data_IF_493776800645
#
_entry.id   IF_493776800645
#
_cell.length_a   1.000
_cell.length_b   1.000
_cell.length_c   1.000
_cell.angle_alpha   90.00
_cell.angle_beta   90.00
_cell.angle_gamma   90.00
#
_symmetry.space_group_name_H-M   'P 1'
#
loop_
_entity.id
_entity.type
_entity.pdbx_description
1 polymer ?
#
# COMPACT_ATOMS: atom_id res chain seq x y z
N UNK A 1 27.01 6.25 5.68
CA UNK A 1 28.00 6.25 4.24
C UNK A 1 27.01 5.44 3.17
N UNK A 2 26.49 6.20 2.20
CA UNK A 2 25.49 5.70 1.30
C UNK A 2 26.79 5.50 -0.04
N UNK A 3 26.61 4.64 -1.41
CA UNK A 3 26.85 4.66 -2.19
C UNK A 3 25.78 4.17 -3.60
N UNK A 4 25.97 4.85 -4.81
CA UNK A 4 25.27 4.67 -6.20
C UNK A 4 25.59 3.94 -6.98
N UNK A 5 25.08 3.89 -7.89
CA UNK A 5 25.27 2.74 -8.91
C UNK A 5 24.15 3.43 -9.84
N UNK A 6 24.76 3.19 -11.29
CA UNK A 6 23.94 3.46 -12.60
C UNK A 6 23.17 2.29 -12.61
N UNK A 7 22.02 2.02 -12.04
CA UNK A 7 20.85 1.29 -12.14
C UNK A 7 20.77 1.24 -14.10
N UNK A 8 20.38 0.85 -14.75
CA UNK A 8 19.96 -0.03 -16.03
C UNK A 8 18.60 1.17 -16.10
N UNK A 9 18.48 2.34 -15.76
CA UNK A 9 17.43 3.21 -16.05
C UNK A 9 17.47 3.83 -17.23
N UNK A 10 18.78 4.11 -18.27
CA UNK A 10 18.74 4.88 -19.53
C UNK A 10 17.56 4.98 -19.98
N UNK A 11 17.08 6.20 -20.81
CA UNK A 11 16.01 6.19 -21.43
C UNK A 11 14.67 6.26 -20.77
N UNK A 12 14.82 6.32 -19.44
CA UNK A 12 13.80 6.86 -18.60
C UNK A 12 13.05 8.32 -18.65
N UNK A 13 12.22 9.02 -18.81
CA UNK A 13 12.07 10.39 -18.87
C UNK A 13 11.61 10.79 -17.22
N UNK A 14 11.82 11.87 -17.52
CA UNK A 14 12.05 12.72 -15.71
C UNK A 14 10.67 12.63 -15.78
N UNK A 15 9.29 12.81 -16.41
CA UNK A 15 7.89 12.59 -15.99
C UNK A 15 7.75 11.54 -15.76
N UNK A 16 8.38 10.07 -16.13
CA UNK A 16 8.20 8.94 -15.54
C UNK A 16 8.53 8.58 -13.97
N UNK A 17 10.14 9.02 -13.74
CA UNK A 17 10.15 9.57 -12.22
C UNK A 17 9.25 10.08 -12.01
N UNK A 18 8.30 11.35 -11.90
CA UNK A 18 7.79 11.94 -11.54
C UNK A 18 6.71 11.05 -11.25
N UNK A 19 5.92 10.06 -12.10
CA UNK A 19 4.83 9.92 -12.13
C UNK A 19 4.81 8.65 -10.96
N UNK A 20 5.80 8.06 -10.48
CA UNK A 20 6.38 6.99 -9.52
C UNK A 20 6.46 8.00 -8.21
N UNK A 21 6.20 9.34 -7.96
CA UNK A 21 6.29 10.29 -6.51
C UNK A 21 4.75 10.26 -6.48
N UNK A 22 3.79 9.48 -6.16
CA UNK A 22 2.35 9.44 -6.21
C UNK A 22 2.21 10.10 -4.51
N UNK A 23 3.31 10.39 -4.09
CA UNK A 23 2.44 10.98 -2.70
C UNK A 23 2.41 12.59 -2.37
N UNK A 24 1.36 12.93 -1.69
CA UNK A 24 1.00 14.61 -1.83
C UNK A 24 0.84 14.88 -0.25
N UNK A 25 1.45 16.32 0.11
CA UNK A 25 1.66 16.81 1.44
C UNK A 25 -0.12 17.33 1.18
N UNK A 26 -0.93 17.35 2.29
CA UNK A 26 -1.97 17.51 2.70
C UNK A 26 -2.12 18.82 3.85
N UNK A 27 -2.97 19.71 2.92
CA UNK A 27 -2.54 21.09 3.67
C UNK A 27 -3.23 21.17 4.93
N UNK A 28 -4.92 19.98 4.68
CA UNK A 28 -5.70 20.14 5.80
C UNK A 28 -5.41 18.80 6.44
N UNK A 29 -4.31 18.08 7.06
CA UNK A 29 -3.71 17.36 7.60
C UNK A 29 -4.21 17.20 9.20
N UNK A 30 -4.28 18.33 9.41
CA UNK A 30 -5.00 18.27 10.89
C UNK A 30 -6.32 18.08 11.27
N UNK A 31 -7.09 18.84 10.00
CA UNK A 31 -8.18 18.17 10.34
C UNK A 31 -8.54 16.89 10.16
N UNK A 32 -7.89 15.91 9.71
CA UNK A 32 -8.01 14.48 9.92
C UNK A 32 -7.95 13.78 11.36
N UNK A 33 -9.15 13.66 11.29
CA UNK A 33 -9.54 12.77 13.01
C UNK A 33 -8.11 11.31 12.93
N UNK A 34 -7.57 11.41 12.57
CA UNK A 34 -6.24 10.36 13.25
C UNK A 34 -6.19 10.85 14.56
N UNK A 35 -5.71 9.21 15.41
CA UNK A 35 -5.44 9.18 16.75
C UNK A 35 -3.81 10.15 17.42
N UNK A 36 -3.94 11.28 17.48
CA UNK A 36 -2.14 11.84 17.47
C UNK A 36 -2.06 11.12 18.91
N UNK A 37 -0.54 10.24 18.60
CA UNK A 37 0.14 9.71 19.60
C UNK A 37 0.32 11.04 20.83
N UNK A 38 -0.65 11.53 21.20
CA UNK A 38 0.05 12.51 22.17
C UNK A 38 0.46 11.96 23.23
N UNK A 39 1.90 12.01 24.17
CA UNK A 39 2.29 11.45 25.41
C UNK A 39 2.41 9.97 25.40
N UNK A 40 3.67 9.06 24.75
CA UNK A 40 4.53 7.83 25.19
C UNK A 40 5.27 8.54 26.08
N UNK A 41 4.62 8.44 27.77
CA UNK A 41 4.77 7.86 29.00
C UNK A 41 5.69 6.64 28.94
N UNK A 42 6.28 6.11 28.14
CA UNK A 42 7.07 4.88 28.22
C UNK A 42 8.43 5.01 28.31
N UNK A 43 8.39 4.58 29.76
CA UNK A 43 9.82 4.65 30.68
C UNK A 43 10.78 3.50 30.12
N UNK A 44 10.36 2.88 28.82
CA UNK A 44 11.08 1.88 27.61
C UNK A 44 12.18 2.30 27.69
N UNK A 45 13.34 1.46 27.94
CA UNK A 45 14.24 2.36 27.03
C UNK A 45 14.03 1.56 25.16
N UNK A 46 14.25 2.42 24.62
CA UNK A 46 14.59 2.30 22.87
C UNK A 46 15.85 1.62 22.42
N UNK A 47 15.68 0.31 21.49
CA UNK A 47 17.19 -0.32 21.27
C UNK A 47 17.56 0.81 20.68
N UNK A 48 19.04 0.84 20.44
CA UNK A 48 19.56 1.56 19.34
C UNK A 48 19.46 1.25 17.85
N UNK A 49 19.21 0.07 17.94
CA UNK A 49 18.97 -0.53 16.45
C UNK A 49 17.84 -1.49 16.67
N UNK A 50 16.57 -1.35 15.46
CA UNK A 50 15.23 -2.16 15.63
C UNK A 50 15.17 -2.69 14.36
N UNK A 51 14.62 -3.46 13.85
CA UNK A 51 14.12 -4.41 12.94
C UNK A 51 12.42 -5.06 12.68
N UNK A 52 11.50 -4.38 12.30
CA UNK A 52 10.23 -4.75 12.36
C UNK A 52 10.77 -6.51 11.99
N UNK A 53 11.17 -6.78 11.03
CA UNK A 53 11.46 -7.91 10.28
C UNK A 53 11.95 -9.51 11.33
N UNK A 54 12.80 -8.91 12.00
CA UNK A 54 13.03 -9.92 13.19
C UNK A 54 12.39 -9.66 14.32
N UNK A 55 11.53 -8.75 15.27
CA UNK A 55 10.87 -9.15 15.93
C UNK A 55 9.69 -9.76 15.56
N UNK A 56 8.80 -9.34 14.80
CA UNK A 56 7.30 -10.04 14.22
C UNK A 56 7.72 -11.08 13.39
N UNK A 57 8.35 -12.36 13.38
CA UNK A 57 9.07 -13.31 12.81
C UNK A 57 7.56 -13.88 12.03
N UNK A 58 6.88 -13.86 13.15
CA UNK A 58 4.94 -14.73 12.47
C UNK A 58 4.45 -13.83 11.45
N UNK A 59 4.90 -13.00 10.79
CA UNK A 59 4.37 -11.66 9.78
C UNK A 59 5.57 -11.68 8.84
N UNK A 60 5.38 -12.62 7.74
CA UNK A 60 5.86 -12.77 6.59
C UNK A 60 5.56 -11.34 5.71
N UNK A 61 4.73 -10.47 5.61
CA UNK A 61 4.02 -9.37 5.30
C UNK A 61 5.43 -8.38 4.98
N UNK A 62 5.73 -8.36 6.43
CA UNK A 62 7.00 -7.28 6.60
C UNK A 62 7.93 -7.39 5.80
N UNK A 63 7.90 -8.58 5.27
CA UNK A 63 9.65 -9.00 4.57
C UNK A 63 8.87 -8.57 3.24
N UNK A 64 7.74 -8.89 3.01
CA UNK A 64 7.03 -8.67 1.29
C UNK A 64 7.03 -6.75 0.55
N UNK A 65 7.71 -7.24 -0.63
CA UNK A 65 8.04 -5.82 -1.37
C UNK A 65 6.80 -5.58 -2.01
N UNK A 66 5.85 -4.45 -2.43
CA UNK A 66 5.04 -4.61 -3.37
C UNK A 66 5.17 -3.52 -4.48
N UNK A 67 4.76 -3.94 -5.66
CA UNK A 67 5.14 -3.62 -6.91
C UNK A 67 3.58 -1.99 -7.14
N UNK A 68 4.16 -0.81 -7.38
CA UNK A 68 2.74 -0.13 -7.74
C UNK A 68 2.92 -0.12 -8.55
N UNK A 69 3.72 -0.19 -9.95
CA UNK A 69 3.57 -0.53 -11.36
C UNK A 69 3.91 0.75 -11.67
N UNK A 70 3.46 1.05 -13.07
CA UNK A 70 3.59 2.15 -13.79
C UNK A 70 2.09 3.42 -13.27
N UNK A 71 2.11 3.62 -11.63
CA UNK A 71 0.72 4.31 -11.44
C UNK A 71 1.48 5.26 -10.48
N UNK A 72 0.92 6.30 -10.06
CA UNK A 72 1.47 7.35 -8.68
C UNK A 72 0.70 6.62 -7.48
N UNK A 73 0.80 5.03 -7.30
CA UNK A 73 -0.27 4.59 -6.47
C UNK A 73 0.43 4.69 -4.82
N UNK A 74 1.74 4.53 -4.75
CA UNK A 74 2.59 4.79 -3.92
C UNK A 74 1.80 5.80 -2.33
N UNK A 75 0.99 5.89 -2.23
CA UNK A 75 0.16 6.55 -0.95
C UNK A 75 -0.42 5.69 -0.08
N UNK A 76 -1.38 4.77 -1.68
CA UNK A 76 -2.16 3.71 -0.90
C UNK A 76 -1.45 2.55 -0.80
N UNK A 77 -0.39 2.20 -1.91
CA UNK A 77 0.70 0.75 -1.69
C UNK A 77 1.39 0.79 -0.20
N UNK A 78 2.34 2.18 0.07
CA UNK A 78 2.19 2.20 1.44
C UNK A 78 1.26 1.76 2.81
N UNK A 79 0.34 2.48 2.54
CA UNK A 79 -1.08 2.47 3.47
C UNK A 79 -1.56 1.05 3.70
N UNK A 80 -1.41 0.53 2.70
CA UNK A 80 -1.90 -0.82 2.62
C UNK A 80 -0.52 -1.96 3.48
N UNK A 81 0.23 -2.04 2.69
CA UNK A 81 1.13 -2.37 3.67
C UNK A 81 1.69 -2.55 4.90
N UNK A 82 1.65 -1.20 5.15
CA UNK A 82 1.47 -0.82 6.94
C UNK A 82 0.02 -1.68 7.50
N UNK A 83 -0.83 -1.45 7.03
CA UNK A 83 -1.71 -2.13 7.10
C UNK A 83 -1.92 -3.46 7.72
N UNK A 84 -1.37 -4.04 6.57
CA UNK A 84 -1.33 -5.29 6.47
C UNK A 84 -0.46 -5.91 7.70
N UNK A 85 0.50 -5.17 8.14
CA UNK A 85 1.77 -5.34 9.07
C UNK A 85 0.99 -5.17 10.19
N UNK A 86 0.28 -4.29 10.75
CA UNK A 86 -0.39 -3.94 11.86
C UNK A 86 -1.22 -5.08 12.15
N UNK A 87 -2.43 -5.50 11.39
CA UNK A 87 -3.09 -6.38 11.41
C UNK A 87 -2.89 -7.68 11.82
N UNK A 88 -1.45 -8.41 11.23
CA UNK A 88 -0.68 -9.86 11.97
C UNK A 88 -0.03 -8.91 13.29
N UNK A 89 0.78 -8.13 13.08
CA UNK A 89 1.33 -7.77 14.66
C UNK A 89 0.14 -7.78 15.63
N UNK A 90 -0.75 -7.03 15.65
CA UNK A 90 -1.68 -7.13 16.60
C UNK A 90 -2.54 -8.30 16.60
N UNK A 91 -2.34 -8.99 15.64
CA UNK A 91 -3.20 -10.40 16.35
C UNK A 91 -2.11 -11.42 16.37
N UNK A 92 -0.88 -11.29 16.57
CA UNK A 92 0.17 -11.75 17.03
C UNK A 92 0.24 -13.39 16.31
N UNK A 93 -0.33 -12.56 14.75
CA UNK A 93 0.33 -13.79 13.52
C UNK A 93 -1.35 -13.92 13.29
N UNK A 94 -2.13 -13.94 14.17
CA UNK A 94 -3.48 -14.60 13.19
C UNK A 94 -4.52 -14.37 12.30
N UNK A 95 -3.85 -12.75 11.70
CA UNK A 95 -4.33 -12.33 10.44
C UNK A 95 -2.63 -11.87 9.93
N UNK A 96 -2.86 -12.76 8.87
CA UNK A 96 -1.84 -12.76 8.09
C UNK A 96 -2.42 -11.89 6.46
N UNK A 97 -3.57 -11.40 6.11
CA UNK A 97 -4.19 -11.20 4.85
C UNK A 97 -3.91 -10.02 4.28
N UNK A 98 -3.32 -9.90 3.29
CA UNK A 98 -2.73 -8.89 2.37
C UNK A 98 -4.08 -8.25 2.16
N UNK A 99 -3.66 -6.97 2.95
CA UNK A 99 -5.02 -6.10 1.97
C UNK A 99 -4.64 -5.44 0.86
N UNK A 100 -5.71 -5.23 0.19
CA UNK A 100 -6.08 -4.94 -1.34
C UNK A 100 -5.57 -3.20 -1.05
N UNK A 101 -4.24 -2.97 -1.86
CA UNK A 101 -4.06 -1.48 -2.29
C UNK A 101 -4.76 -1.12 -3.45
N UNK A 102 -5.54 -1.87 -3.78
CA UNK A 102 -6.99 -2.02 -5.32
C UNK A 102 -7.79 -0.77 -5.05
N UNK A 103 -8.21 -2.03 -3.69
CA UNK A 103 -9.64 -1.08 -3.20
C UNK A 103 -9.25 0.42 -2.73
N UNK A 104 -8.37 0.17 -2.13
CA UNK A 104 -7.84 2.02 -1.48
C UNK A 104 -7.91 2.66 -2.64
N UNK A 105 -6.99 2.35 -3.52
CA UNK A 105 -6.47 3.09 -4.99
C UNK A 105 -7.71 3.65 -5.35
N UNK A 106 -8.78 2.32 -5.75
CA UNK A 106 -10.18 3.11 -6.73
C UNK A 106 -10.84 3.61 -6.49
N UNK A 107 -10.89 3.08 -4.54
CA UNK A 107 -11.89 3.58 -4.11
C UNK A 107 -12.28 4.79 -3.36
N UNK A 108 -10.97 5.15 -3.03
CA UNK A 108 -11.11 6.55 -1.36
C UNK A 108 -11.02 7.65 -2.46
N UNK A 109 -12.13 8.18 -2.61
CA UNK A 109 -12.28 9.51 -3.47
C UNK A 109 -11.31 10.89 -3.27
N UNK A 110 -11.45 10.24 -2.09
CA UNK A 110 -11.17 11.60 -0.91
C UNK A 110 -9.43 12.07 -0.62
N UNK A 111 -9.26 10.55 -1.42
CA UNK A 111 -7.56 10.04 -0.97
C UNK A 111 -6.48 10.86 -2.36
N UNK A 112 -7.37 11.63 -3.02
CA UNK A 112 -6.86 12.05 -4.47
C UNK A 112 -7.16 11.87 -5.31
N UNK A 113 -5.93 11.69 -6.66
CA UNK A 113 -6.31 11.17 -7.77
C UNK A 113 -5.92 10.18 -8.38
N UNK A 114 -5.84 9.26 -7.52
CA UNK A 114 -5.69 7.37 -7.92
C UNK A 114 -4.27 7.47 -8.67
N UNK A 115 -3.93 6.83 -9.54
CA UNK A 115 -2.50 6.64 -10.43
C UNK A 115 -2.04 8.14 -10.32
N UNK A 116 -2.45 9.52 -10.10
CA UNK A 116 -2.01 10.66 -10.34
C UNK A 116 -1.95 11.10 -9.05
N UNK A 117 -1.80 10.70 -7.72
CA UNK A 117 -1.12 10.72 -6.63
C UNK A 117 -2.22 11.36 -5.39
N UNK A 118 -1.98 11.35 -4.07
CA UNK A 118 -2.64 11.37 -2.96
C UNK A 118 -2.13 11.49 -1.53
N UNK A 119 -2.85 11.45 -0.86
CA UNK A 119 -2.42 11.83 0.58
C UNK A 119 -2.37 10.61 1.48
N UNK A 120 -1.30 10.31 2.47
CA UNK A 120 -1.31 9.52 2.98
C UNK A 120 -2.25 9.71 4.68
N UNK A 121 -2.68 10.58 5.05
CA UNK A 121 -3.62 10.62 6.03
C UNK A 121 -4.71 10.29 5.69
N UNK A 122 -5.36 10.57 4.86
CA UNK A 122 -7.03 10.36 4.61
C UNK A 122 -7.06 8.72 3.63
N UNK A 123 -5.54 8.17 3.05
CA UNK A 123 -5.80 6.94 2.91
C UNK A 123 -6.17 6.19 4.34
N UNK A 124 -5.22 6.59 5.40
CA UNK A 124 -5.69 6.09 6.58
C UNK A 124 -6.74 6.12 7.49
N UNK A 125 -7.52 7.35 7.05
CA UNK A 125 -9.04 7.76 7.96
C UNK A 125 -9.81 6.77 6.81
N UNK A 126 -9.56 6.41 5.71
CA UNK A 126 -10.35 5.93 5.15
C UNK A 126 -10.50 4.52 5.41
N UNK A 127 -9.84 4.13 5.60
CA UNK A 127 -9.06 2.50 6.62
C UNK A 127 -10.04 2.68 7.13
N UNK A 128 -10.22 3.58 8.87
CA UNK A 128 -10.77 3.81 9.73
C UNK A 128 -12.35 3.86 9.46
N UNK A 129 -12.51 4.61 8.67
CA UNK A 129 -13.70 4.63 8.68
C UNK A 129 -14.83 4.03 7.29
N UNK A 130 -14.43 3.28 6.61
CA UNK A 130 -14.50 2.18 5.89
C UNK A 130 -14.09 0.71 5.29
N UNK A 131 -12.59 1.14 6.22
CA UNK A 131 -12.01 -0.42 5.72
C UNK A 131 -11.74 -0.53 4.00
N UNK A 132 -11.32 -1.78 4.28
CA UNK A 132 -11.10 -2.18 2.57
C UNK A 132 -10.77 -3.73 2.98
N UNK A 133 -10.93 -4.16 1.66
CA UNK A 133 -10.48 -5.49 1.14
C UNK A 133 -9.53 -6.14 1.18
N UNK A 134 -9.22 -7.55 1.38
CA UNK A 134 -8.44 -8.37 0.84
C UNK A 134 -7.51 -8.43 -0.29
N UNK A 135 -6.13 -8.06 -0.83
CA UNK A 135 -5.82 -8.65 -2.27
C UNK A 135 -4.19 -8.58 -2.07
N UNK A 136 -3.81 -9.26 -2.98
CA UNK A 136 -2.54 -9.24 -3.31
C UNK A 136 -2.24 -8.51 -4.16
N UNK A 137 -0.64 -9.05 -4.58
CA UNK A 137 0.07 -8.26 -6.05
C UNK A 137 -0.84 -8.71 -7.59
N UNK A 138 -0.31 -8.16 -8.50
CA UNK A 138 -1.06 -8.42 -9.86
C UNK A 138 -0.69 -9.97 -9.91
N UNK A 139 -1.09 -10.35 -10.51
CA UNK A 139 -1.72 -12.04 -11.07
C UNK A 139 -1.40 -13.16 -10.15
N UNK A 140 -1.53 -12.58 -8.67
CA UNK A 140 -0.85 -13.34 -7.27
C UNK A 140 -2.69 -14.63 -7.01
N UNK A 141 -3.53 -13.59 -7.62
CA UNK A 141 -4.70 -14.02 -7.30
C UNK A 141 -5.56 -14.56 -5.86
N UNK A 142 -4.47 -13.73 -5.09
CA UNK A 142 -4.84 -13.67 -3.47
C UNK A 142 -5.80 -12.45 -3.09
N UNK A 143 -6.66 -12.99 -2.42
CA UNK A 143 -7.82 -12.09 -1.83
C UNK A 143 -8.94 -11.69 -2.31
N UNK A 144 -9.76 -10.72 -2.37
CA UNK A 144 -10.63 -10.03 -2.86
C UNK A 144 -10.81 -9.48 -4.29
N UNK A 145 -9.62 -8.29 -4.23
CA UNK A 145 -9.32 -7.59 -5.04
C UNK A 145 -7.56 -7.75 -5.83
N UNK A 146 -7.06 -8.32 -5.68
CA UNK A 146 -5.19 -8.59 -6.35
C UNK A 146 -5.48 -7.41 -7.01
N UNK A 147 -3.75 -6.83 -7.05
CA UNK A 147 -4.13 -5.40 -7.87
C UNK A 147 -3.84 -5.92 -9.55
N UNK A 148 -4.73 -4.92 -9.95
CA UNK A 148 -4.91 -4.97 -11.40
C UNK A 148 -4.10 -4.19 -12.44
N UNK A 149 -2.92 -3.80 -12.05
CA UNK A 149 -2.12 -2.70 -13.12
C UNK A 149 -0.79 -3.85 -13.02
N UNK A 150 -0.06 -4.10 -14.21
CA UNK A 150 0.66 -5.02 -14.38
C UNK A 150 2.34 -4.20 -14.39
N UNK A 151 3.13 -4.91 -13.26
CA UNK A 151 4.26 -4.37 -13.17
C UNK A 151 5.08 -4.18 -14.75
N UNK A 152 5.92 -2.99 -14.72
CA UNK A 152 6.90 -2.95 -15.97
C UNK A 152 8.26 -3.22 -15.57
N UNK A 153 9.28 -3.74 -16.25
CA UNK A 153 10.70 -3.32 -16.17
C UNK A 153 11.32 -2.33 -16.09
N UNK A 154 11.68 -1.61 -15.20
CA UNK A 154 12.58 -0.48 -15.15
C UNK A 154 14.08 -0.72 -15.51
N UNK A 155 14.30 -2.19 -15.12
CA UNK A 155 16.06 -2.46 -15.01
C UNK A 155 16.41 -2.98 -16.35
N UNK A 156 15.53 -3.37 -17.29
CA UNK A 156 16.22 -4.17 -18.52
C UNK A 156 15.93 -4.98 -18.47
N UNK A 157 16.31 -6.38 -17.24
CA UNK A 157 16.78 -7.47 -17.15
C UNK A 157 15.46 -8.45 -17.01
N UNK A 158 14.00 -8.16 -16.96
CA UNK A 158 12.94 -9.27 -17.32
C UNK A 158 12.04 -8.93 -18.67
N UNK A 159 11.48 -10.13 -18.39
CA UNK A 159 10.71 -10.55 -19.96
C UNK A 159 9.25 -9.28 -20.17
N UNK A 160 9.01 -8.26 -18.68
CA UNK A 160 8.13 -7.16 -18.76
C UNK A 160 8.16 -6.34 -20.04
N UNK A 161 7.39 -5.38 -20.50
CA UNK A 161 7.18 -4.43 -21.11
C UNK A 161 8.59 -3.28 -20.30
N UNK A 162 9.30 -2.56 -21.36
CA UNK A 162 9.81 -2.02 -20.57
C UNK A 162 9.32 -0.26 -20.20
N UNK A 163 9.07 0.02 -18.76
CA UNK A 163 8.48 0.87 -18.52
C UNK A 163 8.40 2.49 -19.36
N UNK A 164 9.74 2.69 -19.67
CA UNK A 164 10.16 3.99 -20.41
C UNK A 164 9.38 3.84 -21.76
N UNK A 165 8.27 3.28 -22.40
CA UNK A 165 7.51 3.20 -23.22
C UNK A 165 6.31 3.14 -23.56
N UNK A 166 6.16 3.15 -21.91
CA UNK A 166 4.60 2.92 -20.88
C UNK A 166 4.07 4.84 -20.54
N UNK A 167 2.77 4.56 -20.87
CA UNK A 167 2.00 6.00 -20.15
C UNK A 167 1.71 5.82 -18.89
N UNK A 168 1.71 6.16 -18.20
CA UNK A 168 0.74 6.35 -16.86
C UNK A 168 -0.58 5.82 -16.59
N UNK A 169 -0.31 4.35 -15.93
CA UNK A 169 -1.69 3.85 -16.06
C UNK A 169 -3.13 5.29 -15.52
N UNK A 170 -4.41 4.83 -16.29
CA UNK A 170 -4.95 5.06 -15.58
C UNK A 170 -5.80 4.33 -14.27
N UNK A 171 -6.34 5.43 -13.38
CA UNK A 171 -6.72 4.68 -12.18
C UNK A 171 -8.16 3.85 -12.37
N UNK A 172 -7.73 2.58 -12.00
CA UNK A 172 -8.77 1.30 -12.50
C UNK A 172 -10.50 1.85 -11.54
N UNK A 173 -11.25 1.78 -11.89
CA UNK A 173 -12.89 1.82 -11.25
C UNK A 173 -13.27 1.13 -10.48
N UNK A 174 -13.18 2.39 -9.15
CA UNK A 174 -13.72 1.44 -7.96
C UNK A 174 -15.66 0.57 -8.01
N UNK A 175 -15.04 -0.48 -8.23
CA UNK A 175 -16.36 -1.36 -8.21
C UNK A 175 -16.81 -2.33 -6.40
N UNK A 176 -18.12 -2.71 -6.43
CA UNK A 176 -17.93 -3.34 -4.78
C UNK A 176 -18.28 -5.11 -4.64
N UNK A 177 -17.29 -5.23 -5.98
CA UNK A 177 -17.11 -6.65 -5.82
C UNK A 177 -15.94 -7.00 -5.83
N UNK A 178 -15.64 -8.08 -5.23
CA UNK A 178 -14.31 -9.19 -5.90
C UNK A 178 -14.42 -9.16 -7.28
N UNK A 179 -13.38 -9.03 -7.20
CA UNK A 179 -12.27 -9.06 -8.55
C UNK A 179 -11.81 -10.42 -9.04
N UNK A 180 -11.46 -11.28 -7.75
CA UNK A 180 -11.03 -12.36 -7.76
C UNK A 180 -11.78 -13.49 -7.57
N UNK A 181 -12.22 -13.95 -8.77
CA UNK A 181 -13.83 -15.21 -8.95
C UNK A 181 -13.81 -16.30 -7.76
N UNK A 182 -12.29 -16.43 -7.70
CA UNK A 182 -11.74 -18.29 -6.88
C UNK A 182 -11.99 -16.98 -5.01
N UNK A 183 -12.17 -16.09 -4.46
CA UNK A 183 -12.03 -15.74 -3.29
C UNK A 183 -13.56 -16.33 -3.00
N UNK A 184 -13.64 -16.63 -1.63
CA UNK A 184 -14.65 -17.35 -1.21
C UNK A 184 -15.67 -16.57 -0.17
N UNK A 185 -15.06 -15.45 -0.11
CA UNK A 185 -16.10 -13.82 1.02
C UNK A 185 -16.46 -13.29 0.04
N UNK A 186 -17.79 -12.62 0.26
CA UNK A 186 -18.33 -11.89 -0.65
C UNK A 186 -17.83 -10.33 -0.30
N UNK A 187 -17.35 -9.31 -0.94
CA UNK A 187 -16.77 -7.97 -0.75
C UNK A 187 -17.28 -7.26 0.23
N UNK A 188 -17.93 -7.43 0.77
CA UNK A 188 -18.77 -6.94 1.80
C UNK A 188 -18.26 -7.92 3.30
N UNK A 189 -18.25 -9.13 3.30
CA UNK A 189 -17.79 -9.97 4.34
C UNK A 189 -16.39 -9.78 4.39
N UNK A 190 -15.18 -9.52 3.28
CA UNK A 190 -13.96 -9.42 3.26
C UNK A 190 -13.50 -7.91 3.85
N UNK A 191 -14.47 -6.71 4.35
CA UNK A 191 -14.08 -5.52 4.56
C UNK A 191 -13.04 -6.00 6.09
N UNK A 192 -11.88 -5.75 5.60
CA UNK A 192 -10.83 -5.43 7.05
C UNK A 192 -11.12 -3.91 7.37
N UNK A 193 -11.16 -3.36 8.80
CA UNK A 193 -11.47 -2.29 9.40
C UNK A 193 -10.77 -2.18 10.74
N UNK A 194 -10.61 -1.52 11.27
CA UNK A 194 -9.84 -0.76 12.88
C UNK A 194 -10.99 -1.57 13.72
N UNK A 195 -10.75 -2.82 14.54
CA UNK A 195 -11.30 -2.72 15.34
C UNK A 195 -10.27 -2.32 17.05
N UNK A 196 -11.18 -1.84 17.46
CA UNK A 196 -10.57 -1.08 19.32
C UNK A 196 -8.65 -1.08 18.78
N UNK A 197 -8.55 0.19 19.18
CA UNK A 197 -7.17 1.13 19.58
C UNK A 197 -6.08 -0.26 19.39
N UNK A 198 -6.26 -0.81 18.28
CA UNK A 198 -5.14 -1.69 17.85
C UNK A 198 -4.63 -1.20 16.56
N UNK A 199 -5.11 -0.48 15.33
CA UNK A 199 -4.61 -0.12 14.53
C UNK A 199 -4.29 1.62 14.06
N UNK A 200 -4.84 1.85 15.16
CA UNK A 200 -5.07 3.46 14.81
C UNK A 200 -5.18 4.40 16.49
#
# INVERSE_FOLDING_TARGET
>A
MWQAEVKNLDGLSQHFYQSLLGARLDEDFDSIQLKTLVDFKDNREIPEHFDSRTHWLKCDSINHVRDQANCGSCWAVAAAEALTDRFCIASNGKIKTHLSMEDLLSCCNECGYGCNGGFLGRAWNYFKVHGIVSGGDFDSHEGCKPYSIMPCDSFGNSTLKKCRFLELEDTPSCSPRCTNSKHINSFTNDHHKGINHIIL
#
